data_IF_641790512020
#
_entry.id   IF_641790512020
#
_cell.length_a   1.000
_cell.length_b   1.000
_cell.length_c   1.000
_cell.angle_alpha   90.00
_cell.angle_beta   90.00
_cell.angle_gamma   90.00
#
_symmetry.space_group_name_H-M   'P 1'
#
loop_
_entity.id
_entity.type
_entity.pdbx_description
1 polymer ?
#
# COMPACT_ATOMS: atom_id res chain seq x y z
N UNK A 1 -20.95 -0.70 50.54
CA UNK A 1 -21.02 -1.49 49.67
C UNK A 1 -21.58 -1.07 48.20
N UNK A 2 -20.53 -1.24 47.26
CA UNK A 2 -20.77 -0.81 46.19
C UNK A 2 -21.64 -1.31 44.98
N UNK A 3 -22.52 -0.42 44.46
CA UNK A 3 -22.82 -1.07 43.08
C UNK A 3 -21.98 -0.72 41.80
N UNK A 4 -20.90 -1.49 41.13
CA UNK A 4 -20.49 -1.43 39.94
C UNK A 4 -21.86 -1.81 38.63
N UNK A 5 -22.12 -0.68 38.34
CA UNK A 5 -23.15 -0.89 37.15
C UNK A 5 -22.78 -1.30 35.95
N UNK A 6 -22.41 -2.63 35.05
CA UNK A 6 -22.03 -3.34 34.15
C UNK A 6 -22.46 -2.45 32.60
N UNK A 7 -21.10 -2.84 32.39
CA UNK A 7 -21.08 -2.54 31.10
C UNK A 7 -22.46 -2.72 29.92
N UNK A 8 -23.07 -1.89 29.33
CA UNK A 8 -23.61 -2.34 28.13
C UNK A 8 -22.66 -2.25 26.71
N UNK A 9 -22.40 -3.03 25.97
CA UNK A 9 -22.19 -3.11 24.30
C UNK A 9 -22.95 -2.54 24.05
N UNK A 10 -22.31 -1.35 23.33
CA UNK A 10 -23.45 -0.90 22.48
C UNK A 10 -22.83 -1.92 20.90
N UNK A 11 -24.14 -2.48 20.18
CA UNK A 11 -23.73 -3.16 18.88
C UNK A 11 -23.40 -2.82 17.51
N UNK A 12 -23.02 -3.24 17.11
CA UNK A 12 -22.86 -3.08 15.90
C UNK A 12 -22.80 -2.08 15.02
N UNK A 13 -21.39 -1.67 15.02
CA UNK A 13 -21.21 -1.52 13.95
C UNK A 13 -20.03 -1.95 13.44
N UNK A 14 -20.45 -2.91 12.45
CA UNK A 14 -20.06 -3.68 11.36
C UNK A 14 -18.40 -2.57 11.04
N UNK A 15 -17.30 -2.85 11.25
CA UNK A 15 -15.86 -2.18 10.45
C UNK A 15 -16.65 -2.07 8.69
N UNK A 16 -17.23 -0.96 8.69
CA UNK A 16 -17.22 -0.61 7.24
C UNK A 16 -15.85 -0.70 6.87
N UNK A 17 -15.08 -1.26 5.87
CA UNK A 17 -14.11 -1.17 5.20
C UNK A 17 -14.52 0.36 4.56
N UNK A 18 -13.64 1.18 5.58
CA UNK A 18 -13.04 2.43 4.98
C UNK A 18 -11.76 2.60 4.45
N UNK A 19 -12.50 2.12 3.54
CA UNK A 19 -11.62 2.13 1.90
C UNK A 19 -10.83 3.54 1.43
N UNK A 20 -9.55 3.26 2.29
CA UNK A 20 -8.26 4.65 1.75
C UNK A 20 -8.66 4.70 0.17
N UNK A 21 -9.17 5.62 -0.10
CA UNK A 21 -9.38 6.25 -1.41
C UNK A 21 -8.49 6.77 -1.94
N UNK A 22 -8.14 6.27 -3.17
CA UNK A 22 -6.97 7.28 -3.79
C UNK A 22 -7.87 8.23 -4.68
N UNK A 23 -7.21 9.84 -4.58
CA UNK A 23 -7.68 10.88 -5.26
C UNK A 23 -7.22 10.41 -6.58
N UNK A 24 -7.54 11.04 -7.46
CA UNK A 24 -7.63 10.69 -9.08
C UNK A 24 -5.87 11.36 -9.69
N UNK A 25 -5.72 12.04 -9.15
CA UNK A 25 -3.94 12.25 -8.96
C UNK A 25 -3.01 11.14 -8.75
N UNK A 26 -3.35 10.50 -7.29
CA UNK A 26 -2.47 9.59 -6.80
C UNK A 26 -3.09 8.25 -7.60
N UNK A 27 -3.93 8.06 -8.15
CA UNK A 27 -4.26 6.86 -8.75
C UNK A 27 -3.65 7.02 -10.24
N UNK A 28 -3.50 8.33 -11.20
CA UNK A 28 -2.89 8.16 -12.21
C UNK A 28 -1.25 7.89 -11.78
N UNK A 29 -0.80 7.97 -10.92
CA UNK A 29 0.63 8.64 -10.48
C UNK A 29 1.12 6.97 -9.84
N UNK A 30 -0.44 6.02 -9.23
CA UNK A 30 0.25 5.17 -9.08
C UNK A 30 0.01 4.51 -10.16
N UNK A 31 -1.02 4.64 -11.26
CA UNK A 31 -0.70 3.52 -12.42
C UNK A 31 0.64 3.60 -12.92
N UNK A 32 0.73 4.91 -13.48
CA UNK A 32 1.99 4.87 -14.33
C UNK A 32 3.20 4.44 -13.71
N UNK A 33 3.51 4.17 -12.41
CA UNK A 33 4.85 3.34 -11.70
C UNK A 33 4.39 2.11 -11.99
N UNK A 34 2.96 1.59 -11.66
CA UNK A 34 3.32 0.59 -11.98
C UNK A 34 3.18 -0.22 -13.62
N UNK A 35 2.81 0.61 -14.63
CA UNK A 35 3.26 0.44 -15.95
C UNK A 35 4.56 0.16 -16.15
N UNK A 36 5.31 1.26 -15.42
CA UNK A 36 6.74 1.24 -15.49
C UNK A 36 7.59 -0.04 -15.10
N UNK A 37 7.19 -0.47 -13.92
CA UNK A 37 7.47 -1.89 -13.24
C UNK A 37 6.97 -3.22 -14.37
N UNK A 38 6.00 -3.14 -14.68
CA UNK A 38 5.40 -3.99 -15.88
C UNK A 38 6.02 -4.16 -17.21
N UNK A 39 6.69 -2.78 -17.38
CA UNK A 39 7.87 -2.79 -18.88
C UNK A 39 8.85 -3.64 -18.34
N UNK A 40 9.84 -3.33 -17.25
CA UNK A 40 10.72 -3.52 -16.89
C UNK A 40 10.63 -5.03 -16.39
N UNK A 41 9.34 -5.87 -16.19
CA UNK A 41 9.36 -7.40 -16.03
C UNK A 41 9.32 -8.07 -17.30
N UNK A 42 8.57 -7.26 -18.08
CA UNK A 42 8.94 -7.77 -19.96
C UNK A 42 9.90 -7.69 -20.39
N UNK A 43 10.50 -7.00 -20.32
CA UNK A 43 12.12 -6.78 -20.53
C UNK A 43 12.93 -7.99 -19.93
N UNK A 44 12.81 -8.28 -18.58
CA UNK A 44 13.29 -9.33 -18.35
C UNK A 44 12.83 -10.83 -18.42
N UNK A 45 11.99 -11.01 -18.57
CA UNK A 45 11.35 -12.10 -19.28
C UNK A 45 11.82 -12.37 -20.76
N UNK A 46 11.86 -11.38 -21.41
CA UNK A 46 12.46 -11.22 -22.77
C UNK A 46 14.06 -11.65 -22.55
N UNK A 47 14.88 -11.13 -21.56
CA UNK A 47 15.72 -11.64 -21.54
C UNK A 47 16.35 -13.10 -20.88
N UNK A 48 15.49 -13.45 -20.33
CA UNK A 48 15.81 -15.16 -19.69
C UNK A 48 16.13 -15.72 -20.60
N UNK A 49 14.69 -15.67 -22.00
CA UNK A 49 15.13 -16.76 -23.12
C UNK A 49 15.84 -17.09 -23.93
N UNK A 50 17.57 -15.50 -23.15
CA UNK A 50 18.65 -15.57 -24.07
C UNK A 50 19.58 -15.70 -23.48
N UNK A 51 19.41 -17.08 -22.26
CA UNK A 51 21.29 -17.16 -20.85
C UNK A 51 21.90 -15.52 -21.03
N UNK A 52 21.04 -14.92 -20.52
CA UNK A 52 21.65 -13.40 -20.03
C UNK A 52 22.64 -14.07 -18.32
N UNK A 53 23.22 -12.99 -18.79
CA UNK A 53 24.74 -13.07 -17.42
C UNK A 53 23.48 -12.66 -15.71
N UNK A 54 24.07 -13.17 -15.19
CA UNK A 54 23.14 -13.53 -13.54
C UNK A 54 23.29 -11.75 -12.79
N UNK A 55 24.74 -11.14 -13.14
CA UNK A 55 24.53 -9.44 -12.89
C UNK A 55 23.58 -8.80 -13.54
N UNK A 56 23.57 -9.13 -14.47
CA UNK A 56 22.67 -8.36 -15.28
C UNK A 56 20.70 -8.65 -15.02
N UNK A 57 20.68 -9.60 -14.78
CA UNK A 57 19.26 -9.97 -14.23
C UNK A 57 19.11 -9.80 -13.05
N UNK A 58 20.09 -9.60 -11.84
CA UNK A 58 19.87 -8.84 -10.78
C UNK A 58 19.67 -7.52 -10.93
N UNK A 59 20.64 -6.56 -11.29
CA UNK A 59 20.63 -5.43 -11.64
C UNK A 59 19.24 -5.13 -11.90
N UNK A 60 18.60 -5.56 -13.33
CA UNK A 60 17.13 -5.64 -13.88
C UNK A 60 16.33 -5.91 -12.38
N UNK A 61 16.17 -6.84 -12.17
CA UNK A 61 15.14 -7.27 -10.90
C UNK A 61 14.91 -6.11 -9.84
N UNK A 62 16.52 -5.78 -9.44
CA UNK A 62 16.89 -4.29 -8.62
C UNK A 62 16.13 -3.14 -9.07
N UNK A 63 16.06 -3.05 -10.48
CA UNK A 63 15.55 -1.80 -11.04
C UNK A 63 13.57 -1.71 -10.75
N UNK A 64 13.55 -2.94 -10.92
CA UNK A 64 12.42 -3.11 -11.33
C UNK A 64 11.39 -3.23 -9.25
N UNK A 65 12.00 -4.04 -8.33
CA UNK A 65 12.16 -3.71 -7.35
C UNK A 65 11.61 -2.08 -6.76
N UNK A 66 12.39 -1.39 -6.70
CA UNK A 66 12.31 0.03 -6.71
C UNK A 66 11.01 0.56 -7.13
N UNK A 67 11.21 0.47 -8.65
CA UNK A 67 9.89 0.84 -8.93
C UNK A 67 8.62 0.54 -8.49
N UNK A 68 8.46 -0.86 -8.00
CA UNK A 68 7.32 -1.17 -7.02
C UNK A 68 7.33 -0.53 -5.61
N UNK A 69 8.88 -0.53 -4.85
CA UNK A 69 8.43 0.31 -4.01
C UNK A 69 7.86 1.64 -4.20
N UNK A 70 8.55 1.78 -4.82
CA UNK A 70 7.92 2.93 -5.03
C UNK A 70 6.09 3.51 -5.54
N UNK A 71 5.75 2.78 -6.33
CA UNK A 71 3.73 2.68 -6.20
C UNK A 71 3.72 2.39 -5.18
N UNK A 72 4.19 1.48 -4.45
CA UNK A 72 3.48 1.21 -2.58
C UNK A 72 3.83 2.56 -1.89
N UNK A 73 4.79 2.88 -1.97
CA UNK A 73 4.92 4.52 -1.24
C UNK A 73 4.37 5.39 -1.47
N UNK A 74 4.20 5.38 -3.36
CA UNK A 74 2.87 6.56 -3.38
C UNK A 74 1.61 6.05 -2.72
N UNK A 75 1.08 5.23 -2.98
CA UNK A 75 -0.01 4.77 -1.97
C UNK A 75 0.32 4.71 -0.94
N UNK A 76 0.90 4.31 -0.11
CA UNK A 76 1.19 4.56 1.94
C UNK A 76 0.83 6.79 1.66
N UNK A 77 1.77 7.33 1.02
CA UNK A 77 1.21 9.30 1.32
C UNK A 77 0.07 9.30 0.94
N UNK A 78 -0.74 8.41 -0.03
CA UNK A 78 -2.32 9.45 -0.51
C UNK A 78 -2.94 9.04 0.79
N UNK A 79 -2.75 7.65 1.00
CA UNK A 79 -3.20 7.35 2.25
C UNK A 79 -3.27 7.87 3.73
N UNK A 80 -1.97 8.18 3.89
CA UNK A 80 -1.77 8.99 5.06
C UNK A 80 -2.26 10.70 5.23
N UNK A 81 -2.27 11.11 3.76
CA UNK A 81 -2.48 12.54 3.54
C UNK A 81 -4.07 12.77 3.02
N UNK A 82 -5.00 11.67 2.54
CA UNK A 82 -6.01 11.55 1.82
C UNK A 82 -7.01 10.74 2.92
N UNK A 83 -7.69 11.98 3.69
CA UNK A 83 -9.05 12.19 2.97
C UNK A 83 -8.62 13.45 3.49
N UNK A 84 -8.73 14.34 2.51
CA UNK A 84 -8.81 15.88 2.49
C UNK A 84 -10.01 16.22 3.45
N UNK A 85 -10.01 16.55 4.88
CA UNK A 85 -11.47 16.32 5.46
C UNK A 85 -11.59 14.96 6.30
N UNK A 86 -10.27 14.50 6.78
CA UNK A 86 -9.88 13.43 7.59
C UNK A 86 -10.05 13.95 9.32
N UNK A 87 -10.26 13.66 9.81
CA UNK A 87 -10.07 13.75 11.54
C UNK A 87 -9.21 13.06 12.00
N UNK A 88 -8.59 13.55 13.22
CA UNK A 88 -7.54 13.30 13.48
C UNK A 88 -7.43 11.56 14.04
N UNK A 89 -8.70 11.09 14.34
CA UNK A 89 -8.92 9.65 15.03
C UNK A 89 -8.59 8.87 13.54
N UNK A 90 -9.20 9.91 11.95
CA UNK A 90 -9.33 8.57 10.99
C UNK A 90 -7.67 8.23 10.77
N UNK A 91 -7.21 9.60 10.60
CA UNK A 91 -5.36 9.56 10.58
C UNK A 91 -4.42 8.50 11.07
N UNK A 92 -5.36 8.43 12.41
CA UNK A 92 -4.44 7.63 13.34
C UNK A 92 -4.56 6.22 12.94
N UNK A 93 -5.97 5.66 12.47
CA UNK A 93 -6.62 4.78 12.18
C UNK A 93 -5.55 3.92 11.02
N UNK A 94 -5.45 4.99 10.10
CA UNK A 94 -5.08 4.83 8.76
C UNK A 94 -3.52 4.57 8.89
N UNK A 95 -2.97 5.07 9.90
CA UNK A 95 -1.48 5.17 10.22
C UNK A 95 -1.60 3.63 11.05
N UNK A 96 -2.64 3.09 11.62
CA UNK A 96 -1.68 2.14 12.24
C UNK A 96 -2.41 0.59 11.04
N UNK A 97 -3.46 0.92 10.29
CA UNK A 97 -3.47 0.11 9.19
C UNK A 97 -2.41 0.10 8.46
N UNK A 98 -1.61 0.81 7.88
CA UNK A 98 -0.41 0.86 7.05
C UNK A 98 0.67 0.63 7.97
N UNK A 99 1.08 0.35 9.30
CA UNK A 99 1.81 -0.41 9.85
C UNK A 99 2.06 -1.82 9.98
N UNK A 100 0.27 -2.48 9.85
CA UNK A 100 -0.34 -3.51 10.03
C UNK A 100 0.28 -4.35 8.38
N UNK A 101 -0.15 -3.65 7.77
CA UNK A 101 0.14 -3.89 5.71
C UNK A 101 1.63 -3.95 5.84
N UNK A 102 2.40 -3.18 5.97
CA UNK A 102 4.12 -3.42 5.85
C UNK A 102 4.48 -4.39 6.87
N UNK A 103 4.34 -4.78 8.21
CA UNK A 103 4.85 -5.34 9.15
C UNK A 103 4.34 -6.97 8.79
N UNK A 104 3.11 -7.26 8.32
CA UNK A 104 2.70 -8.64 8.19
C UNK A 104 2.53 -8.86 6.64
N UNK A 105 3.90 -8.61 6.10
CA UNK A 105 4.09 -9.23 4.67
C UNK A 105 4.48 -10.85 4.85
N UNK A 106 3.71 -11.39 4.76
CA UNK A 106 3.00 -12.87 4.54
C UNK A 106 3.25 -13.47 3.36
#
# INVERSE_FOLDING_TARGET
>A
MGKILLKHPHPGKALAEEKMHLDKTDTDTFLARLLEARQNLDEIFAMVDRHPDAATLITKLNSCSKQLDRASFALMVSSLQGTAGASETEKTENIRHLEHLFLNLD
#
